data_IF_977210346611
#
_entry.id   IF_977210346611
#
_cell.length_a   1.000
_cell.length_b   1.000
_cell.length_c   1.000
_cell.angle_alpha   90.00
_cell.angle_beta   90.00
_cell.angle_gamma   90.00
#
_symmetry.space_group_name_H-M   'P 1'
#
loop_
_entity.id
_entity.type
_entity.pdbx_description
1 polymer ?
#
# COMPACT_ATOMS: atom_id res chain seq x y z
N UNK A 1 9.83 -20.74 -2.60
CA UNK A 1 8.61 -19.57 -2.72
C UNK A 1 8.35 -19.29 -1.32
N UNK A 2 7.97 -19.52 0.26
CA UNK A 2 7.46 -19.43 0.82
C UNK A 2 8.56 -18.22 1.75
N UNK A 3 10.09 -18.52 1.61
CA UNK A 3 11.19 -17.58 2.15
C UNK A 3 10.98 -16.60 1.61
N UNK A 4 10.51 -16.34 0.30
CA UNK A 4 10.80 -14.63 -0.54
C UNK A 4 9.83 -14.19 0.16
N UNK A 5 8.43 -14.64 0.42
CA UNK A 5 7.53 -13.74 0.88
C UNK A 5 7.50 -13.62 2.16
N UNK A 6 8.33 -14.19 3.08
CA UNK A 6 8.78 -13.68 4.34
C UNK A 6 9.77 -12.58 4.33
N UNK A 7 10.72 -12.33 3.40
CA UNK A 7 11.80 -11.50 3.43
C UNK A 7 11.39 -10.39 2.81
N UNK A 8 10.24 -10.26 1.97
CA UNK A 8 10.02 -9.21 1.40
C UNK A 8 8.88 -8.76 2.22
N UNK A 9 8.34 -9.32 3.52
CA UNK A 9 7.30 -8.96 4.63
C UNK A 9 8.38 -8.33 5.54
N UNK A 10 9.51 -8.85 6.10
CA UNK A 10 10.31 -8.45 6.38
C UNK A 10 10.78 -7.18 6.16
N UNK A 11 11.37 -6.63 5.07
CA UNK A 11 11.69 -5.83 4.31
C UNK A 11 10.74 -4.53 4.34
N UNK A 12 9.51 -4.57 4.32
CA UNK A 12 8.73 -4.11 3.90
C UNK A 12 8.26 -3.16 5.29
N UNK A 13 8.38 -4.11 6.85
CA UNK A 13 7.84 -4.08 7.86
C UNK A 13 9.02 -3.27 8.29
N UNK A 14 10.59 -3.35 8.52
CA UNK A 14 11.64 -2.87 8.27
C UNK A 14 11.60 -1.32 7.43
N UNK A 15 11.25 -1.38 6.67
CA UNK A 15 11.27 -0.39 5.44
C UNK A 15 9.99 1.23 6.27
N UNK A 16 9.09 0.58 7.11
CA UNK A 16 8.25 1.54 7.32
C UNK A 16 8.59 2.62 8.29
N UNK A 17 8.73 3.66 7.12
CA UNK A 17 8.55 4.79 7.64
C UNK A 17 7.49 5.40 8.63
N UNK A 18 7.76 6.16 9.97
CA UNK A 18 7.49 6.99 10.77
C UNK A 18 5.98 7.07 10.43
N UNK A 19 4.86 6.30 10.44
CA UNK A 19 3.76 6.20 10.26
C UNK A 19 2.72 8.10 10.15
N UNK A 20 2.98 8.34 8.92
CA UNK A 20 2.24 9.30 9.09
C UNK A 20 0.89 9.41 9.14
N UNK A 21 0.23 9.78 10.24
CA UNK A 21 -1.51 9.26 10.54
C UNK A 21 -2.23 9.44 9.59
N UNK A 22 -1.97 10.55 8.65
CA UNK A 22 -3.26 10.50 7.45
C UNK A 22 -2.47 9.16 6.19
N UNK A 23 -1.27 8.34 6.44
CA UNK A 23 -1.78 7.20 5.46
C UNK A 23 -2.81 6.44 5.95
N UNK A 24 -3.75 5.86 4.98
CA UNK A 24 -4.38 4.67 5.10
C UNK A 24 -3.73 3.43 5.26
N UNK A 25 -3.81 2.78 6.39
CA UNK A 25 -2.85 1.10 6.51
C UNK A 25 -3.54 0.15 5.88
N UNK A 26 -2.37 -0.60 5.77
CA UNK A 26 -2.50 -1.59 4.11
C UNK A 26 -3.86 -2.91 4.85
N UNK A 27 -4.52 -2.25 3.81
CA UNK A 27 -5.79 -3.28 4.05
C UNK A 27 -5.64 -4.75 3.54
N UNK A 28 -6.24 -5.98 3.24
CA UNK A 28 -6.67 -6.96 3.55
C UNK A 28 -6.52 -7.14 1.61
N UNK A 29 -7.02 -6.51 0.96
CA UNK A 29 -6.92 -6.31 -0.30
C UNK A 29 -5.62 -6.00 -1.19
N UNK A 30 -4.94 -4.99 -0.26
CA UNK A 30 -3.36 -4.41 -0.61
C UNK A 30 -2.51 -5.63 -0.53
N UNK A 31 -2.32 -5.75 0.85
CA UNK A 31 -1.82 -7.11 1.50
C UNK A 31 -1.85 -8.26 0.07
N UNK A 32 -3.18 -8.41 -0.47
CA UNK A 32 -3.20 -9.50 -1.58
C UNK A 32 -2.56 -9.22 -2.65
N UNK A 33 -2.67 -7.74 -3.34
CA UNK A 33 -2.31 -7.62 -4.52
C UNK A 33 -0.77 -7.29 -4.53
N UNK A 34 -0.03 -6.77 -3.54
CA UNK A 34 1.27 -6.36 -3.39
C UNK A 34 2.01 -8.54 -3.39
N UNK A 35 1.04 -8.94 -2.54
CA UNK A 35 1.80 -10.66 -2.57
C UNK A 35 1.51 -11.55 -4.17
N UNK A 36 0.12 -10.71 -4.79
CA UNK A 36 0.31 -11.02 -6.01
C UNK A 36 1.38 -10.59 -7.18
N UNK A 37 1.39 -9.44 -6.56
CA UNK A 37 2.27 -8.66 -7.69
C UNK A 37 3.65 -9.82 -7.99
N UNK A 38 4.51 -9.93 -6.54
CA UNK A 38 5.60 -10.10 -6.03
C UNK A 38 5.75 -12.18 -6.14
N UNK A 39 4.70 -12.40 -5.98
CA UNK A 39 4.69 -14.01 -6.31
C UNK A 39 4.29 -14.53 -7.69
N UNK A 40 3.58 -13.88 -8.50
CA UNK A 40 2.61 -14.47 -9.64
C UNK A 40 3.44 -13.52 -10.98
N UNK A 41 4.68 -12.49 -10.44
CA UNK A 41 5.39 -11.75 -11.18
C UNK A 41 5.13 -11.72 -12.73
N UNK A 42 4.11 -11.22 -13.52
CA UNK A 42 3.68 -11.14 -14.63
C UNK A 42 4.41 -9.51 -15.37
N UNK A 43 6.20 -9.73 -15.02
CA UNK A 43 6.85 -8.66 -15.55
C UNK A 43 6.77 -7.29 -15.53
N UNK A 44 6.19 -7.00 -14.22
CA UNK A 44 6.27 -5.40 -14.00
C UNK A 44 7.55 -5.22 -13.34
N UNK A 45 8.61 -4.24 -13.38
CA UNK A 45 9.87 -3.47 -12.74
C UNK A 45 9.14 -3.75 -11.30
N UNK A 46 10.16 -4.40 -10.47
CA UNK A 46 9.89 -4.13 -8.98
C UNK A 46 9.77 -3.11 -8.56
N UNK A 47 10.07 -1.99 -8.66
CA UNK A 47 10.10 -0.44 -8.34
C UNK A 47 8.70 -0.09 -8.68
N UNK A 48 7.94 -0.38 -9.87
CA UNK A 48 6.75 0.16 -10.56
C UNK A 48 5.43 -0.01 -9.33
N UNK A 49 5.64 -1.09 -8.48
CA UNK A 49 4.49 -1.50 -7.57
C UNK A 49 4.47 -1.04 -6.45
N UNK A 50 5.38 -0.34 -5.34
CA UNK A 50 5.44 0.30 -4.55
C UNK A 50 5.35 1.64 -4.80
N UNK A 51 5.65 2.31 -5.77
CA UNK A 51 5.48 3.88 -6.57
C UNK A 51 3.53 3.32 -6.36
N UNK A 52 3.23 2.72 -6.78
CA UNK A 52 1.92 2.49 -7.50
C UNK A 52 0.61 2.26 -6.72
N UNK A 53 1.58 1.65 -5.49
CA UNK A 53 0.91 1.72 -3.98
C UNK A 53 0.89 2.35 -3.27
N UNK A 54 1.88 3.73 -3.26
CA UNK A 54 1.86 4.77 -2.69
C UNK A 54 0.94 5.57 -2.97
N UNK A 55 1.13 5.53 -4.21
CA UNK A 55 0.25 6.96 -4.72
C UNK A 55 -1.16 6.92 -4.73
N UNK A 56 -1.54 5.39 -4.82
CA UNK A 56 -3.54 5.02 -4.43
C UNK A 56 -3.48 5.17 -3.44
N UNK A 57 -2.98 4.57 -2.24
CA UNK A 57 -2.97 5.13 -0.63
C UNK A 57 -3.40 6.55 -0.24
N UNK A 58 -2.57 7.70 -1.14
CA UNK A 58 -2.38 8.62 -0.62
C UNK A 58 -3.47 9.62 -1.30
N UNK A 59 -4.07 9.09 -2.69
CA UNK A 59 -5.00 9.44 -3.21
C UNK A 59 -5.68 9.26 -2.71
N UNK A 60 -6.15 7.99 -2.10
CA UNK A 60 -7.48 7.29 -1.14
C UNK A 60 -7.82 7.78 -0.07
N UNK A 61 -6.63 8.81 0.89
CA UNK A 61 -6.68 9.22 2.25
C UNK A 61 -7.61 10.60 1.53
N UNK A 62 -6.62 11.07 0.82
CA UNK A 62 -7.49 12.65 -0.13
C UNK A 62 -8.84 12.94 -0.30
N UNK A 63 -9.10 11.72 -0.49
CA UNK A 63 -10.44 11.60 -1.36
C UNK A 63 -11.33 11.37 -0.22
N UNK A 64 -10.98 9.94 1.07
CA UNK A 64 -11.74 9.87 2.09
C UNK A 64 -11.86 11.34 2.73
N UNK A 65 -10.65 12.19 3.04
CA UNK A 65 -10.53 13.18 4.09
C UNK A 65 -11.67 13.88 3.84
N UNK A 66 -11.79 14.41 1.97
CA UNK A 66 -12.43 15.38 1.71
C UNK A 66 -14.09 14.84 1.90
N UNK A 67 -14.14 13.66 1.53
CA UNK A 67 -15.71 12.96 1.59
C UNK A 67 -16.07 13.21 2.76
N UNK A 68 -15.02 13.30 3.75
CA UNK A 68 -15.66 13.24 5.46
C UNK A 68 -15.78 14.73 5.28
N UNK A 69 -14.88 15.52 5.32
CA UNK A 69 -14.87 16.87 5.58
C UNK A 69 -16.40 17.55 4.53
N UNK A 70 -16.71 17.38 3.66
CA UNK A 70 -17.70 17.83 2.87
C UNK A 70 -19.01 17.31 4.05
N UNK A 71 -18.97 16.38 4.26
CA UNK A 71 -19.81 15.46 5.26
C UNK A 71 -20.18 16.08 6.66
N UNK A 72 -19.33 16.38 6.93
CA UNK A 72 -19.48 16.89 8.57
C UNK A 72 -19.71 18.87 8.20
N UNK A 73 -19.40 19.07 7.10
CA UNK A 73 -19.72 20.58 6.90
C UNK A 73 -21.41 20.94 6.35
N UNK A 74 -22.29 19.56 6.67
CA UNK A 74 -23.48 19.55 6.37
C UNK A 74 -24.46 19.47 7.42
#
# INVERSE_FOLDING_TARGET
>A
MIAAALAVLTILVAQQPDVDPEIIALTVAEIRRLLNAFVLAVTLPPTHTPHWSIWRRTSQARARRTHYQRRQAK
#
